data_IF_246406183525
#
_entry.id   IF_246406183525
#
_cell.length_a   1.000
_cell.length_b   1.000
_cell.length_c   1.000
_cell.angle_alpha   90.00
_cell.angle_beta   90.00
_cell.angle_gamma   90.00
#
_symmetry.space_group_name_H-M   'P 1'
#
loop_
_entity.id
_entity.type
_entity.pdbx_description
1 polymer ?
#
# COMPACT_ATOMS: atom_id res chain seq x y z
N UNK A 1 18.01 -2.40 22.61
CA UNK A 1 18.28 -2.43 21.40
C UNK A 1 17.05 -1.77 20.75
N UNK A 2 16.59 -0.89 20.77
CA UNK A 2 15.09 -0.05 20.46
C UNK A 2 14.19 -0.16 19.27
N UNK A 3 13.71 -1.49 19.17
CA UNK A 3 12.62 -1.53 17.79
C UNK A 3 12.59 -0.08 17.17
N UNK A 4 13.23 0.33 15.83
CA UNK A 4 12.91 1.86 15.38
C UNK A 4 11.20 1.71 15.32
N UNK A 5 9.97 2.42 15.50
CA UNK A 5 8.89 2.30 15.07
C UNK A 5 9.09 2.70 13.75
N UNK A 6 8.03 1.87 12.94
CA UNK A 6 8.10 1.93 11.47
C UNK A 6 7.64 3.28 11.17
N UNK A 7 7.98 4.13 10.16
CA UNK A 7 7.52 6.12 10.14
C UNK A 7 7.18 5.59 8.46
N UNK A 8 5.62 6.15 8.18
CA UNK A 8 5.14 5.81 6.88
C UNK A 8 6.04 7.18 6.33
N UNK A 9 6.71 6.87 5.05
CA UNK A 9 7.16 7.50 3.45
C UNK A 9 6.42 7.44 2.39
N UNK A 10 6.29 8.53 1.57
CA UNK A 10 5.89 8.15 0.31
C UNK A 10 6.77 7.47 -0.80
N UNK A 11 6.41 6.89 -1.73
CA UNK A 11 6.70 5.98 -2.47
C UNK A 11 7.10 6.65 -4.31
N UNK A 12 8.38 6.91 -4.22
CA UNK A 12 8.62 7.21 -5.16
C UNK A 12 9.14 6.61 -6.61
N UNK A 13 9.05 5.37 -6.53
CA UNK A 13 9.11 4.12 -7.20
C UNK A 13 8.16 2.65 -6.89
N UNK A 14 7.55 2.03 -7.53
CA UNK A 14 6.96 1.16 -7.42
C UNK A 14 7.99 0.32 -7.06
N UNK A 15 9.27 0.14 -6.96
CA UNK A 15 10.38 -1.03 -6.68
C UNK A 15 10.17 -0.82 -5.57
N UNK A 16 10.05 0.23 -4.72
CA UNK A 16 10.36 0.75 -3.14
C UNK A 16 9.49 0.22 -2.42
N UNK A 17 8.06 -0.80 -2.69
CA UNK A 17 6.72 -1.27 -2.45
C UNK A 17 7.27 -2.65 -1.90
N UNK A 18 7.24 -3.26 -0.94
CA UNK A 18 7.45 -4.79 -0.89
C UNK A 18 6.27 -5.63 -0.61
N UNK A 19 5.99 -6.99 -0.43
CA UNK A 19 5.18 -7.77 0.25
C UNK A 19 5.87 -7.84 1.64
N UNK A 20 4.09 -7.67 2.47
CA UNK A 20 4.65 -7.80 3.74
C UNK A 20 4.54 -5.95 4.77
N UNK A 21 4.81 -4.78 3.74
CA UNK A 21 5.20 -3.53 4.15
C UNK A 21 3.20 -3.26 4.35
N UNK A 22 3.16 -2.12 5.14
CA UNK A 22 1.87 -1.54 5.07
C UNK A 22 1.51 -0.37 4.12
N UNK A 23 0.71 -0.11 3.05
CA UNK A 23 0.45 0.59 2.42
C UNK A 23 -1.14 1.59 2.81
N UNK A 24 -0.65 2.66 3.18
CA UNK A 24 -1.86 3.59 2.70
C UNK A 24 -2.56 4.44 1.52
N UNK A 25 -4.03 3.79 1.37
CA UNK A 25 -4.53 3.93 0.18
C UNK A 25 -5.57 4.64 0.75
N UNK A 26 -5.83 5.59 -0.25
CA UNK A 26 -6.30 7.09 0.08
C UNK A 26 -7.29 7.66 -1.14
N UNK A 27 -7.95 8.54 -1.61
CA UNK A 27 -8.59 8.92 -2.82
C UNK A 27 -6.98 9.98 -3.42
N UNK A 28 -6.18 10.43 -3.04
CA UNK A 28 -5.31 11.19 -3.26
C UNK A 28 -4.14 10.64 -4.36
N UNK A 29 -4.01 8.78 -3.99
CA UNK A 29 -4.16 8.23 -4.48
C UNK A 29 -4.61 7.37 -6.01
N UNK A 30 -5.73 8.02 -6.24
CA UNK A 30 -6.60 7.65 -7.25
C UNK A 30 -7.95 6.53 -6.95
N UNK A 31 -8.04 6.11 -6.07
CA UNK A 31 -8.71 4.90 -5.54
C UNK A 31 -9.87 5.29 -4.57
N UNK A 32 -10.68 5.69 -4.99
CA UNK A 32 -12.26 6.20 -4.84
C UNK A 32 -13.35 5.27 -4.27
N UNK A 33 -14.16 5.75 -3.71
CA UNK A 33 -15.06 4.88 -2.98
C UNK A 33 -15.00 4.34 -1.61
N UNK A 34 -13.85 3.94 -1.28
CA UNK A 34 -13.04 3.21 -0.33
C UNK A 34 -13.16 4.08 1.20
N UNK A 35 -12.68 5.08 0.60
CA UNK A 35 -12.24 6.50 2.15
C UNK A 35 -10.23 5.89 2.13
N UNK A 36 -9.95 6.50 3.55
CA UNK A 36 -9.13 6.21 3.21
C UNK A 36 -8.14 4.87 4.69
N UNK A 37 -7.21 4.01 4.49
CA UNK A 37 -7.06 2.96 5.26
C UNK A 37 -5.56 2.63 4.86
N UNK A 38 -5.44 1.48 6.09
CA UNK A 38 -4.15 1.21 6.03
C UNK A 38 -4.00 -0.63 5.20
N UNK A 39 -3.55 -1.00 4.21
CA UNK A 39 -3.54 -2.31 3.45
C UNK A 39 -2.17 -2.72 3.92
N UNK A 40 -2.12 -4.39 4.41
CA UNK A 40 -1.19 -4.99 3.96
C UNK A 40 -0.65 -5.48 2.38
N UNK A 41 0.74 -5.03 1.69
CA UNK A 41 0.59 -5.02 0.69
C UNK A 41 1.15 -6.83 0.46
N UNK A 42 0.30 -7.60 -0.16
CA UNK A 42 0.59 -8.72 -0.78
C UNK A 42 2.00 -8.95 -1.82
N UNK A 43 1.08 -8.04 -3.06
CA UNK A 43 2.39 -8.22 -4.34
C UNK A 43 1.82 -6.56 -5.26
N UNK A 44 2.39 -6.21 -5.65
CA UNK A 44 2.83 -5.27 -6.61
C UNK A 44 3.03 -5.62 -7.96
N UNK A 45 3.01 -4.45 -8.85
CA UNK A 45 3.29 -4.99 -10.12
C UNK A 45 3.37 -3.25 -10.79
N UNK A 46 4.37 -3.16 -11.36
CA UNK A 46 4.39 -1.27 -12.16
C UNK A 46 3.39 -1.76 -12.94
N UNK A 47 2.59 -0.02 -13.50
CA UNK A 47 1.61 0.29 -13.84
C UNK A 47 2.30 0.76 -15.45
N UNK A 48 1.56 0.24 -16.67
CA UNK A 48 2.39 1.23 -18.07
C UNK A 48 2.08 2.54 -17.89
N UNK A 49 1.55 3.41 -16.92
CA UNK A 49 1.69 4.87 -16.82
C UNK A 49 2.12 4.64 -15.43
N UNK A 50 3.68 5.92 -16.13
CA UNK A 50 4.78 6.55 -15.12
C UNK A 50 3.79 6.85 -13.73
N UNK A 51 4.67 6.37 -13.03
CA UNK A 51 3.79 7.43 -11.78
C UNK A 51 2.93 6.60 -10.76
N UNK A 52 2.67 5.40 -11.84
CA UNK A 52 1.43 4.28 -11.28
C UNK A 52 2.23 3.10 -10.80
N UNK A 53 1.35 2.02 -9.78
CA UNK A 53 1.48 0.62 -9.75
C UNK A 53 0.06 0.04 -9.29
N UNK A 54 -0.08 -1.33 -9.99
CA UNK A 54 -0.74 -1.43 -9.27
C UNK A 54 -0.57 -2.92 -8.02
N UNK A 55 -1.80 -2.53 -7.19
CA UNK A 55 -1.32 -3.08 -5.64
C UNK A 55 -2.14 -4.19 -5.41
N UNK A 56 -1.41 -5.35 -5.07
CA UNK A 56 -3.13 -6.73 -4.00
C UNK A 56 -2.51 -6.74 -2.62
N UNK A 57 -3.59 -6.27 -2.26
CA UNK A 57 -3.34 -6.20 -0.63
C UNK A 57 -4.23 -6.36 0.06
N UNK A 58 -4.53 -6.58 1.28
CA UNK A 58 -5.51 -6.95 2.38
C UNK A 58 -5.67 -5.88 3.71
N UNK A 59 -6.76 -5.44 3.82
CA UNK A 59 -6.81 -4.57 4.64
C UNK A 59 -6.58 -4.58 5.60
N UNK A 60 -5.59 -3.80 6.67
CA UNK A 60 -5.31 -4.54 8.08
C UNK A 60 -6.51 -4.95 9.24
N UNK A 61 -7.59 -4.42 9.11
CA UNK A 61 -8.51 -4.53 9.92
C UNK A 61 -8.88 -5.51 9.90
N UNK A 62 -9.04 -6.19 8.65
CA UNK A 62 -9.31 -7.43 8.35
C UNK A 62 -8.51 -8.71 8.26
N UNK A 63 -7.61 -8.71 8.83
CA UNK A 63 -6.11 -9.59 8.71
C UNK A 63 -6.52 -10.22 9.97
N UNK A 64 -7.16 -11.43 10.00
CA UNK A 64 -7.33 -12.57 11.14
C UNK A 64 -8.50 -13.26 11.30
N UNK A 65 -9.72 -12.42 10.06
CA UNK A 65 -11.11 -12.76 9.55
C UNK A 65 -11.58 -13.34 9.03
N UNK A 66 -11.72 -12.23 7.86
CA UNK A 66 -11.88 -13.09 6.36
C UNK A 66 -10.91 -12.04 5.63
N UNK A 67 -9.81 -12.65 5.32
CA UNK A 67 -8.85 -11.64 4.39
C UNK A 67 -9.33 -11.85 3.05
N UNK A 68 -9.95 -10.67 2.25
CA UNK A 68 -10.40 -10.56 1.18
C UNK A 68 -8.59 -9.90 0.21
N UNK A 69 -8.00 -10.39 -0.67
CA UNK A 69 -6.84 -10.01 -1.18
C UNK A 69 -7.89 -8.89 -2.84
N UNK A 70 -7.41 -7.84 -2.54
CA UNK A 70 -8.29 -6.70 -3.41
C UNK A 70 -6.90 -6.23 -4.21
N UNK A 71 -7.29 -5.99 -5.64
CA UNK A 71 -6.31 -5.59 -6.65
C UNK A 71 -6.74 -3.55 -6.75
N UNK A 72 -6.25 -2.83 -6.57
CA UNK A 72 -6.22 -1.32 -6.76
C UNK A 72 -4.81 -1.01 -7.93
N UNK A 73 -5.83 -0.22 -8.66
CA UNK A 73 -4.39 0.44 -9.05
C UNK A 73 -4.49 1.68 -8.65
N UNK A 74 -3.04 2.36 -8.54
CA UNK A 74 -3.35 3.72 -7.50
C UNK A 74 -1.66 4.33 -8.04
N UNK A 75 -2.12 5.79 -8.12
CA UNK A 75 -0.89 6.85 -7.89
C UNK A 75 0.16 6.96 -6.65
N UNK A 76 1.27 6.23 -7.17
CA UNK A 76 2.53 6.33 -5.97
C UNK A 76 2.44 8.06 -5.31
N UNK A 77 2.12 8.89 -6.22
CA UNK A 77 2.28 10.20 -5.09
C UNK A 77 1.17 10.29 -4.03
N UNK A 78 -0.03 9.52 -4.15
CA UNK A 78 -0.70 9.66 -2.95
C UNK A 78 -0.60 8.49 -2.34
N UNK A 79 0.29 7.80 -2.37
CA UNK A 79 0.57 6.40 -1.29
C UNK A 79 1.79 7.11 -0.35
N UNK A 80 1.23 6.43 0.62
CA UNK A 80 2.87 5.94 2.23
C UNK A 80 2.85 5.05 2.27
N UNK A 81 4.18 4.23 2.62
CA UNK A 81 4.12 2.98 2.56
C UNK A 81 5.06 2.89 3.98
N UNK A 82 4.87 2.11 4.84
CA UNK A 82 5.58 1.89 6.16
C UNK A 82 6.34 0.24 6.39
N UNK A 83 7.12 0.55 6.35
CA UNK A 83 8.19 -0.77 5.82
C UNK A 83 7.80 -1.62 7.34
N UNK A 84 7.37 -3.13 7.24
CA UNK A 84 7.05 -3.50 8.45
C UNK A 84 8.67 -4.15 8.79
N UNK A 85 8.51 -4.61 10.54
CA UNK A 85 9.81 -5.32 10.65
C UNK A 85 10.16 -6.98 10.23
#
# INVERSE_FOLDING_TARGET
MGKRKPTATYVLSADDIRAGDQVFISPAAGVHGHGCWWGMVVSRMPALVNGAVYLRVVPVDKIGDDPQVTTFYARLSGLLVRRMP
#
